data_IF_614430158555
#
_entry.id   IF_614430158555
#
_cell.length_a   1.000
_cell.length_b   1.000
_cell.length_c   1.000
_cell.angle_alpha   90.00
_cell.angle_beta   90.00
_cell.angle_gamma   90.00
#
_symmetry.space_group_name_H-M   'P 1'
#
loop_
_entity.id
_entity.type
_entity.pdbx_description
1 polymer ?
#
# COMPACT_ATOMS: atom_id res chain seq x y z
N UNK A 1 0.69 48.94 -12.48
CA UNK A 1 1.79 47.96 -12.96
C UNK A 1 1.46 47.23 -11.14
N UNK A 2 0.94 46.08 -11.78
CA UNK A 2 0.38 44.87 -10.61
C UNK A 2 1.24 43.88 -11.29
N UNK A 3 2.09 43.50 -10.08
CA UNK A 3 3.13 42.26 -9.71
C UNK A 3 2.22 41.21 -9.77
N UNK A 4 2.07 40.02 -10.09
CA UNK A 4 1.50 38.52 -10.31
C UNK A 4 2.42 38.05 -9.34
N UNK A 5 2.28 37.70 -7.92
CA UNK A 5 3.23 37.01 -7.18
C UNK A 5 2.90 35.28 -7.82
N UNK A 6 4.11 34.75 -8.44
CA UNK A 6 4.26 33.19 -8.88
C UNK A 6 4.00 32.44 -7.35
N UNK A 7 3.26 31.35 -7.37
CA UNK A 7 3.35 31.04 -6.09
C UNK A 7 3.53 29.48 -6.74
N UNK A 8 5.09 29.36 -5.89
CA UNK A 8 5.52 28.19 -6.12
C UNK A 8 5.15 26.94 -5.83
N UNK A 9 5.31 25.82 -6.08
CA UNK A 9 4.52 24.65 -6.07
C UNK A 9 5.78 23.45 -4.97
N UNK A 10 6.63 24.56 -4.02
CA UNK A 10 6.93 23.79 -3.07
C UNK A 10 6.05 23.66 -1.81
N UNK A 11 5.24 23.89 -1.57
CA UNK A 11 4.91 23.38 -0.03
C UNK A 11 4.21 21.98 0.35
N UNK A 12 4.57 21.49 -1.00
CA UNK A 12 3.41 19.99 -0.44
C UNK A 12 4.94 18.74 -0.26
N UNK A 13 6.17 19.36 -0.13
CA UNK A 13 7.22 18.77 -0.03
C UNK A 13 8.18 18.57 1.38
N UNK A 14 7.62 19.35 2.30
CA UNK A 14 8.25 20.07 3.29
C UNK A 14 7.51 19.40 4.76
N UNK A 15 6.57 18.80 4.27
CA UNK A 15 5.63 18.19 6.12
C UNK A 15 6.52 17.10 6.22
N UNK A 16 7.21 15.62 5.57
CA UNK A 16 6.95 14.79 6.70
C UNK A 16 8.50 14.56 7.64
N UNK A 17 9.28 15.39 6.80
CA UNK A 17 10.90 15.69 7.51
C UNK A 17 10.96 16.64 8.83
N UNK A 18 9.84 17.51 8.73
CA UNK A 18 9.95 18.60 9.65
C UNK A 18 9.37 17.87 11.42
N UNK A 19 8.32 17.06 11.17
CA UNK A 19 7.71 16.36 11.92
C UNK A 19 8.47 15.27 12.86
N UNK A 20 9.19 14.83 12.57
CA UNK A 20 10.12 14.23 12.65
C UNK A 20 11.11 14.89 13.40
N UNK A 21 11.75 15.58 13.39
CA UNK A 21 12.38 16.71 14.09
C UNK A 21 12.11 17.44 15.57
N UNK A 22 10.55 17.72 15.41
CA UNK A 22 10.12 17.88 16.60
C UNK A 22 10.30 17.14 18.11
N UNK A 23 10.01 15.46 18.05
CA UNK A 23 10.69 15.20 18.71
C UNK A 23 11.45 14.77 19.74
N UNK A 24 12.51 15.31 19.05
CA UNK A 24 14.30 15.05 19.32
C UNK A 24 14.65 15.88 20.73
N UNK A 25 13.81 17.44 21.21
CA UNK A 25 14.52 18.02 22.01
C UNK A 25 14.14 18.28 23.42
N UNK A 26 12.97 18.10 23.74
CA UNK A 26 12.63 18.00 24.80
C UNK A 26 13.09 17.11 26.47
N UNK A 27 14.21 16.44 26.24
CA UNK A 27 15.39 15.68 27.18
C UNK A 27 16.68 16.17 27.78
N UNK A 28 16.50 17.48 28.78
CA UNK A 28 17.62 17.90 29.18
C UNK A 28 17.17 18.68 30.24
N UNK A 29 17.05 17.89 32.12
CA UNK A 29 17.63 18.10 33.19
C UNK A 29 16.26 18.76 33.98
N UNK A 30 16.16 18.42 34.94
CA UNK A 30 15.75 18.28 36.75
C UNK A 30 15.64 16.98 37.24
N UNK A 31 16.74 16.61 38.15
CA UNK A 31 16.71 15.73 39.09
C UNK A 31 16.17 15.69 40.37
N UNK A 32 15.27 15.29 40.55
CA UNK A 32 15.28 14.98 42.26
C UNK A 32 14.74 13.91 42.62
N UNK A 33 15.42 12.74 43.20
CA UNK A 33 15.10 11.83 44.43
C UNK A 33 14.31 10.59 44.28
N UNK A 34 15.02 10.01 44.48
CA UNK A 34 14.26 8.38 45.15
C UNK A 34 13.77 8.40 46.57
N UNK A 35 12.45 7.52 46.67
CA UNK A 35 11.60 6.85 47.68
C UNK A 35 10.54 7.32 47.97
N UNK A 36 9.67 6.08 47.05
CA UNK A 36 8.42 5.67 47.51
C UNK A 36 8.34 3.94 47.42
N UNK A 37 9.61 3.67 48.12
CA UNK A 37 9.20 1.92 47.90
C UNK A 37 7.68 2.21 48.82
N UNK A 38 6.86 1.18 48.05
CA UNK A 38 6.18 0.41 48.73
C UNK A 38 4.76 1.05 49.38
N UNK A 39 3.98 0.82 48.62
CA UNK A 39 2.36 -0.02 48.65
C UNK A 39 1.48 0.89 47.44
N UNK A 40 1.52 -0.46 46.37
CA UNK A 40 0.25 -0.08 45.70
C UNK A 40 0.64 -1.50 44.36
N UNK A 41 0.37 -2.33 44.24
CA UNK A 41 0.56 -3.12 43.65
C UNK A 41 -0.60 -2.81 42.49
N UNK A 42 -0.29 -2.30 40.94
CA UNK A 42 -1.22 -2.47 39.58
C UNK A 42 -1.50 -3.60 39.04
N UNK A 43 -2.25 -4.40 38.93
CA UNK A 43 -3.08 -5.13 38.28
C UNK A 43 -1.91 -5.52 36.93
N UNK A 44 -1.91 -6.83 36.40
CA UNK A 44 -1.13 -6.67 35.29
C UNK A 44 -1.68 -6.20 33.89
N UNK A 45 -1.49 -5.16 33.57
CA UNK A 45 -1.64 -4.19 32.23
C UNK A 45 -0.88 -5.22 31.07
N UNK A 46 -2.07 -6.32 30.02
CA UNK A 46 -2.12 -6.79 29.21
C UNK A 46 -0.67 -6.02 27.88
N UNK A 47 -0.91 -5.00 28.14
CA UNK A 47 0.40 -4.42 27.42
C UNK A 47 1.78 -3.72 27.57
N UNK A 48 2.48 -5.00 27.97
CA UNK A 48 4.05 -4.48 27.80
C UNK A 48 4.44 -4.65 26.26
N UNK A 49 5.14 -3.52 25.58
CA UNK A 49 5.46 -3.65 24.39
C UNK A 49 7.06 -4.64 23.96
N UNK A 50 6.31 -5.98 23.61
CA UNK A 50 7.39 -6.49 23.07
C UNK A 50 8.61 -5.98 22.27
N UNK A 51 9.57 -6.79 21.94
CA UNK A 51 10.35 -5.81 21.11
C UNK A 51 10.05 -6.16 19.48
N UNK A 52 9.42 -5.26 18.83
CA UNK A 52 9.04 -5.11 17.39
C UNK A 52 10.21 -6.01 16.50
N UNK A 53 10.28 -7.25 16.30
CA UNK A 53 11.64 -7.89 15.34
C UNK A 53 11.28 -6.84 14.11
N UNK A 54 12.29 -7.04 13.23
CA UNK A 54 11.94 -6.01 11.98
C UNK A 54 11.29 -7.40 11.09
N UNK A 55 10.26 -6.44 10.19
CA UNK A 55 9.36 -7.26 9.60
C UNK A 55 10.50 -8.15 8.34
N UNK A 56 10.45 -9.29 8.29
CA UNK A 56 11.11 -10.06 7.67
C UNK A 56 10.45 -9.31 5.79
N UNK A 57 12.28 -8.94 5.03
CA UNK A 57 12.11 -8.94 3.81
C UNK A 57 11.24 -9.87 3.02
N UNK A 58 10.10 -9.03 2.20
CA UNK A 58 9.39 -10.39 1.81
C UNK A 58 10.13 -10.22 0.23
N UNK A 59 9.90 -11.66 -0.12
CA UNK A 59 10.69 -12.00 -1.37
C UNK A 59 10.73 -10.81 -2.59
N UNK A 60 11.54 -10.47 -3.04
CA UNK A 60 11.63 -9.28 -4.29
C UNK A 60 11.07 -10.93 -5.48
N UNK A 61 9.58 -10.09 -6.09
CA UNK A 61 9.22 -11.09 -7.23
C UNK A 61 10.20 -11.37 -8.13
N UNK A 62 10.17 -12.71 -8.45
CA UNK A 62 11.36 -12.99 -9.44
C UNK A 62 10.52 -13.01 -10.66
N UNK A 63 11.64 -12.70 -11.88
CA UNK A 63 10.79 -12.56 -13.48
C UNK A 63 10.13 -13.81 -13.61
N UNK A 64 9.14 -13.14 -13.89
CA UNK A 64 7.84 -14.06 -14.45
C UNK A 64 7.76 -14.35 -16.01
N UNK A 65 7.39 -15.73 -16.54
CA UNK A 65 7.26 -16.01 -17.30
C UNK A 65 5.87 -15.24 -18.48
N UNK A 66 5.99 -14.53 -19.38
CA UNK A 66 4.64 -14.52 -20.03
C UNK A 66 3.48 -15.04 -20.54
N UNK A 67 2.07 -14.59 -19.79
CA UNK A 67 1.30 -15.44 -20.09
C UNK A 67 0.68 -15.54 -21.59
N UNK A 68 0.49 -16.57 -22.22
CA UNK A 68 -0.10 -17.03 -23.64
C UNK A 68 -1.67 -16.25 -23.64
N UNK A 69 -2.31 -16.66 -22.50
CA UNK A 69 -3.64 -16.19 -22.24
C UNK A 69 -3.51 -14.21 -22.64
N UNK A 70 -2.73 -13.79 -21.70
CA UNK A 70 -2.48 -12.42 -21.77
C UNK A 70 -1.98 -12.00 -23.00
N UNK A 71 -1.49 -12.42 -23.96
CA UNK A 71 -1.06 -12.31 -25.03
C UNK A 71 -2.64 -11.68 -25.52
N UNK A 72 -3.07 -13.22 -26.01
CA UNK A 72 -4.61 -13.51 -26.98
C UNK A 72 -5.26 -12.16 -26.32
N UNK A 73 -5.25 -11.56 -24.99
CA UNK A 73 -6.46 -10.81 -24.41
C UNK A 73 -5.71 -9.32 -25.35
N UNK A 74 -4.60 -9.17 -25.28
CA UNK A 74 -3.82 -7.95 -25.94
C UNK A 74 -4.04 -7.90 -27.27
N UNK A 75 -3.89 -9.06 -28.07
CA UNK A 75 -4.44 -9.31 -29.50
C UNK A 75 -5.90 -8.40 -29.35
N UNK A 76 -6.92 -8.83 -29.07
CA UNK A 76 -8.07 -8.27 -28.86
C UNK A 76 -8.48 -6.88 -28.55
N UNK A 77 -7.77 -6.71 -27.27
CA UNK A 77 -7.74 -5.38 -26.79
C UNK A 77 -6.85 -4.14 -28.07
N UNK A 78 -5.82 -4.75 -28.84
CA UNK A 78 -5.06 -3.95 -30.25
C UNK A 78 -6.41 -3.96 -31.71
N UNK A 79 -6.91 -5.36 -31.83
CA UNK A 79 -7.85 -5.24 -32.65
C UNK A 79 -9.21 -3.85 -32.30
N UNK A 80 -9.50 -3.62 -30.94
CA UNK A 80 -10.50 -3.26 -30.87
C UNK A 80 -10.38 -1.53 -30.74
N UNK A 81 -9.02 -1.33 -29.85
CA UNK A 81 -8.29 0.01 -29.41
C UNK A 81 -7.72 0.40 -30.19
N UNK A 82 -6.69 -0.63 -31.36
CA UNK A 82 -5.37 0.17 -31.70
C UNK A 82 -5.18 1.45 -32.16
N UNK A 83 -6.52 2.10 -32.87
CA UNK A 83 -6.54 3.25 -33.64
C UNK A 83 -6.53 4.33 -32.25
N UNK A 84 -6.57 3.82 -30.68
CA UNK A 84 -6.48 5.17 -29.96
C UNK A 84 -5.79 4.87 -29.19
N UNK A 85 -5.00 3.50 -29.34
CA UNK A 85 -3.88 3.80 -28.46
C UNK A 85 -2.45 3.63 -28.58
N UNK A 86 -1.84 4.49 -28.35
CA UNK A 86 -0.08 3.99 -28.43
C UNK A 86 0.15 2.89 -28.38
N UNK A 87 1.93 2.37 -29.08
CA UNK A 87 2.12 0.94 -28.63
C UNK A 87 2.76 1.49 -26.93
N UNK A 88 3.32 2.24 -26.44
CA UNK A 88 3.78 2.28 -25.10
C UNK A 88 2.21 2.02 -24.16
N UNK A 89 0.96 2.64 -24.72
CA UNK A 89 0.08 2.63 -23.48
C UNK A 89 -0.53 0.85 -24.09
N UNK A 90 -0.38 0.57 -25.15
CA UNK A 90 -0.75 -1.23 -25.45
C UNK A 90 0.31 -1.83 -24.92
N UNK A 91 1.44 -1.42 -24.63
CA UNK A 91 2.35 -2.82 -23.60
C UNK A 91 1.85 -2.15 -22.10
N UNK A 92 1.20 -0.62 -21.79
CA UNK A 92 1.04 -1.02 -20.34
C UNK A 92 -0.31 -1.68 -20.11
N UNK A 93 -1.35 -2.01 -21.02
CA UNK A 93 -2.58 -2.82 -21.16
C UNK A 93 -1.85 -4.25 -21.22
N UNK A 94 -1.17 -4.53 -21.93
CA UNK A 94 -0.38 -5.96 -21.96
C UNK A 94 -0.15 -6.19 -20.55
N UNK A 95 0.74 -5.47 -19.76
CA UNK A 95 1.08 -6.00 -18.38
C UNK A 95 0.04 -5.92 -17.26
N UNK A 96 -0.86 -5.08 -17.36
CA UNK A 96 -2.13 -5.29 -16.31
C UNK A 96 -2.96 -6.28 -16.64
N UNK A 97 -3.15 -7.02 -17.98
CA UNK A 97 -3.33 -8.40 -18.44
C UNK A 97 -3.05 -9.45 -17.83
N UNK A 98 -0.92 -9.45 -17.79
CA UNK A 98 -0.73 -10.39 -17.41
C UNK A 98 -1.17 -10.69 -15.42
N UNK A 99 -0.63 -9.56 -15.17
CA UNK A 99 -1.69 -9.29 -13.81
C UNK A 99 -2.80 -9.86 -13.41
N UNK A 100 -3.80 -9.37 -14.19
CA UNK A 100 -5.62 -9.94 -14.08
C UNK A 100 -5.62 -11.08 -14.57
N UNK A 101 -5.25 -11.38 -15.26
CA UNK A 101 -4.88 -13.31 -15.72
C UNK A 101 -4.50 -14.15 -14.63
N UNK A 102 -3.07 -13.49 -13.71
CA UNK A 102 -3.00 -14.62 -12.53
C UNK A 102 -3.72 -14.29 -11.59
N UNK A 103 -4.21 -13.40 -11.17
CA UNK A 103 -5.28 -12.84 -10.16
C UNK A 103 -6.28 -13.82 -10.41
N UNK A 104 -6.76 -13.68 -11.53
CA UNK A 104 -8.27 -14.61 -12.21
C UNK A 104 -7.79 -15.95 -11.98
N UNK A 105 -6.67 -16.58 -11.83
CA UNK A 105 -6.31 -18.14 -12.01
C UNK A 105 -6.12 -18.31 -10.69
N UNK A 106 -6.12 -17.32 -9.40
CA UNK A 106 -5.86 -17.39 -7.99
C UNK A 106 -7.37 -17.45 -7.75
N UNK A 107 -8.00 -16.83 -7.95
CA UNK A 107 -9.85 -16.39 -7.53
C UNK A 107 -10.26 -17.94 -8.57
N UNK A 108 -9.94 -18.29 -9.37
CA UNK A 108 -10.85 -19.89 -9.60
C UNK A 108 -10.19 -21.00 -9.31
N UNK A 109 -9.07 -20.70 -8.37
CA UNK A 109 -8.44 -21.78 -7.38
C UNK A 109 -9.29 -22.23 -6.42
N UNK A 110 -10.05 -20.90 -5.76
CA UNK A 110 -11.33 -21.01 -4.88
C UNK A 110 -12.44 -21.74 -5.34
N UNK A 111 -12.61 -22.92 -4.89
CA UNK A 111 -13.58 -23.64 -4.93
C UNK A 111 -15.29 -22.73 -4.37
N UNK A 112 -16.56 -22.91 -4.83
CA UNK A 112 -17.10 -21.90 -4.62
C UNK A 112 -18.42 -23.19 -4.62
N UNK A 113 -19.45 -22.99 -3.61
CA UNK A 113 -20.72 -24.10 -3.72
C UNK A 113 -21.82 -23.46 -4.36
N UNK A 114 -22.74 -24.42 -4.76
CA UNK A 114 -23.55 -23.49 -5.70
C UNK A 114 -24.66 -22.73 -4.61
N UNK A 115 -24.83 -22.83 -3.40
CA UNK A 115 -25.23 -21.99 -2.57
C UNK A 115 -24.43 -20.88 -2.23
N UNK A 116 -22.97 -20.38 -2.64
CA UNK A 116 -22.31 -19.12 -2.01
C UNK A 116 -23.09 -18.07 -2.86
N UNK A 117 -23.73 -17.21 -2.03
CA UNK A 117 -24.42 -15.55 -2.83
C UNK A 117 -23.12 -14.91 -2.76
N UNK A 118 -23.10 -14.05 -3.91
CA UNK A 118 -22.54 -12.99 -3.96
C UNK A 118 -22.93 -11.90 -3.09
N UNK A 119 -21.63 -11.10 -2.50
CA UNK A 119 -21.58 -10.39 -1.29
C UNK A 119 -22.71 -8.84 -0.93
N UNK A 120 -23.13 -8.97 -1.66
CA UNK A 120 -24.16 -7.90 -2.22
C UNK A 120 -25.30 -8.25 -3.45
N UNK A 121 -26.52 -8.01 -3.39
CA UNK A 121 -27.50 -8.54 -4.52
C UNK A 121 -28.68 -7.10 -4.30
N UNK A 122 -28.65 -6.66 -5.61
CA UNK A 122 -29.24 -5.29 -5.74
C UNK A 122 -31.01 -6.05 -5.42
N UNK A 123 -31.94 -4.96 -5.13
CA UNK A 123 -33.19 -5.37 -5.09
C UNK A 123 -34.00 -3.99 -5.56
N UNK A 124 -35.00 -3.96 -6.22
CA UNK A 124 -35.99 -2.71 -6.80
C UNK A 124 -36.63 -2.00 -5.52
#
# INVERSE_FOLDING_TARGET
MTMKKKLTDDSLRESRRNFAKTVATTLLAAPVVASFAQAQTPQPSPHAPEPRTPPSAQPSPSPQKPSPVAEAYTEVARARFGDHLSAEELEKVKKDLEGNVRVADRLRAFKLQNGDEPDFVFSA
#
